data_IF_649875036078
#
_entry.id   IF_649875036078
#
_cell.length_a   1.000
_cell.length_b   1.000
_cell.length_c   1.000
_cell.angle_alpha   90.00
_cell.angle_beta   90.00
_cell.angle_gamma   90.00
#
_symmetry.space_group_name_H-M   'P 1'
#
loop_
_entity.id
_entity.type
_entity.pdbx_description
1 polymer ?
#
# COMPACT_ATOMS: atom_id res chain seq x y z
N UNK A 1 -5.83 30.91 7.15
CA UNK A 1 -6.57 29.90 6.35
C UNK A 1 -5.16 29.30 5.89
N UNK A 2 -4.67 28.67 6.64
CA UNK A 2 -3.52 27.30 6.32
C UNK A 2 -3.41 26.85 5.42
N UNK A 3 -2.87 26.29 4.12
CA UNK A 3 -3.03 25.19 3.37
C UNK A 3 -2.40 24.15 4.45
N UNK A 4 -2.83 23.10 4.21
CA UNK A 4 -2.31 21.66 4.79
C UNK A 4 -1.44 21.47 3.24
N UNK A 5 -0.50 22.04 3.01
CA UNK A 5 0.62 21.61 1.76
C UNK A 5 1.74 20.60 2.65
N UNK A 6 1.70 19.54 2.06
CA UNK A 6 2.40 18.43 2.70
C UNK A 6 2.64 18.10 4.28
N UNK A 7 1.61 16.76 4.04
CA UNK A 7 1.83 16.14 5.43
C UNK A 7 3.81 15.47 5.27
N UNK A 8 4.30 15.48 5.63
CA UNK A 8 5.65 15.37 5.40
C UNK A 8 6.20 14.37 5.31
N UNK A 9 6.64 13.74 4.22
CA UNK A 9 7.72 12.28 4.27
C UNK A 9 8.30 12.10 5.25
N UNK A 10 8.94 12.74 6.38
CA UNK A 10 9.26 12.55 7.57
C UNK A 10 7.95 11.82 8.51
N UNK A 11 6.83 11.92 8.49
CA UNK A 11 6.22 11.80 9.37
C UNK A 11 5.92 10.55 9.18
N UNK A 12 5.77 9.66 8.34
CA UNK A 12 5.77 8.40 7.58
C UNK A 12 6.66 7.77 8.06
N UNK A 13 7.66 8.21 7.83
CA UNK A 13 9.45 7.20 8.67
C UNK A 13 9.47 7.57 9.79
N UNK A 14 8.87 8.63 10.57
CA UNK A 14 8.95 8.76 11.72
C UNK A 14 8.19 7.75 12.78
N UNK A 15 6.75 8.09 12.52
CA UNK A 15 5.81 7.17 12.56
C UNK A 15 6.21 5.27 12.30
N UNK A 16 6.66 5.55 11.23
CA UNK A 16 7.16 3.91 10.85
C UNK A 16 8.05 3.46 11.58
N UNK A 17 8.86 4.01 11.85
CA UNK A 17 10.37 4.15 13.18
C UNK A 17 9.80 3.86 14.43
N UNK A 18 8.57 4.38 15.00
CA UNK A 18 8.00 4.31 16.31
C UNK A 18 7.09 3.15 16.73
N UNK A 19 6.64 3.05 15.31
CA UNK A 19 5.77 1.18 15.23
C UNK A 19 6.59 -0.06 14.97
N UNK A 20 7.63 -0.16 14.33
CA UNK A 20 8.19 -1.27 14.29
C UNK A 20 7.83 -1.50 13.19
N UNK A 21 7.39 -1.12 12.18
CA UNK A 21 6.61 -1.32 11.24
C UNK A 21 7.53 -2.77 10.17
N UNK A 22 7.64 -3.74 10.09
CA UNK A 22 8.14 -4.50 8.96
C UNK A 22 8.13 -4.20 7.59
N UNK A 23 8.81 -4.22 6.65
CA UNK A 23 8.44 -3.44 5.27
C UNK A 23 7.76 -5.17 4.69
N UNK A 24 7.20 -4.78 3.37
CA UNK A 24 7.25 -6.22 2.59
C UNK A 24 8.30 -5.93 1.66
N UNK A 25 8.93 -6.90 0.94
CA UNK A 25 9.85 -6.71 0.03
C UNK A 25 9.45 -8.06 -1.33
N UNK A 26 9.23 -6.85 -1.79
CA UNK A 26 8.79 -7.24 -3.59
C UNK A 26 9.46 -8.86 -4.24
N UNK A 27 10.44 -9.49 -3.80
CA UNK A 27 10.75 -11.04 -3.81
C UNK A 27 10.51 -11.54 -2.35
N UNK A 28 10.00 -10.84 -1.56
CA UNK A 28 9.34 -11.76 -0.54
C UNK A 28 7.51 -12.07 -1.26
N UNK A 29 7.11 -10.64 -2.09
CA UNK A 29 5.86 -11.11 -2.39
C UNK A 29 5.97 -12.40 -3.68
N UNK A 30 7.08 -12.09 -4.71
CA UNK A 30 7.50 -13.38 -5.83
C UNK A 30 7.16 -14.75 -5.10
N UNK A 31 8.31 -14.81 -4.20
CA UNK A 31 7.74 -16.39 -3.46
C UNK A 31 6.93 -16.64 -2.95
N UNK A 32 6.55 -15.66 -2.46
CA UNK A 32 5.16 -15.88 -1.64
C UNK A 32 3.61 -16.74 -2.65
N UNK A 33 3.62 -15.76 -3.78
CA UNK A 33 3.16 -16.26 -4.85
C UNK A 33 3.36 -17.84 -5.06
N UNK A 34 4.78 -17.83 -5.44
CA UNK A 34 5.54 -19.39 -5.84
C UNK A 34 4.82 -20.99 -4.68
N UNK A 35 4.76 -20.12 -3.75
CA UNK A 35 4.35 -21.06 -2.77
C UNK A 35 2.61 -21.64 -2.86
N UNK A 36 2.05 -21.21 -3.08
CA UNK A 36 0.48 -21.40 -3.46
C UNK A 36 0.45 -22.31 -5.21
N UNK A 37 -0.30 -23.02 -4.66
CA UNK A 37 -0.78 -24.35 -5.79
C UNK A 37 -1.76 -23.38 -6.86
N UNK A 38 -1.74 -24.25 -7.84
CA UNK A 38 -2.88 -23.84 -9.06
C UNK A 38 -4.35 -23.50 -8.62
N UNK A 39 -4.57 -24.42 -7.82
CA UNK A 39 -6.19 -23.84 -7.25
C UNK A 39 -5.79 -22.60 -6.21
N UNK A 40 -5.35 -22.63 -5.19
CA UNK A 40 -5.43 -21.70 -4.40
C UNK A 40 -5.26 -20.43 -5.07
N UNK A 41 -4.46 -20.28 -6.56
CA UNK A 41 -4.27 -19.23 -7.50
C UNK A 41 -5.10 -19.14 -8.56
N UNK A 42 -5.72 -19.59 -8.93
CA UNK A 42 -7.09 -19.63 -9.59
C UNK A 42 -8.48 -19.08 -8.51
N UNK A 43 -8.53 -19.28 -7.48
CA UNK A 43 -9.49 -19.22 -6.08
C UNK A 43 -9.29 -17.34 -6.36
N UNK A 44 -7.95 -16.90 -5.99
CA UNK A 44 -7.19 -15.86 -5.93
C UNK A 44 -7.49 -15.16 -7.30
N UNK A 45 -8.32 -15.88 -8.39
CA UNK A 45 -8.32 -14.75 -9.56
C UNK A 45 -7.37 -15.11 -10.77
N UNK A 46 -6.26 -15.34 -10.09
CA UNK A 46 -5.32 -15.48 -11.58
C UNK A 46 -5.89 -16.35 -12.30
N UNK A 47 -5.48 -16.17 -14.17
CA UNK A 47 -5.77 -16.84 -15.41
C UNK A 47 -5.06 -18.05 -15.45
N UNK A 48 -5.01 -18.68 -15.73
CA UNK A 48 -4.43 -19.74 -16.36
C UNK A 48 -2.60 -19.51 -17.30
N UNK A 49 -2.68 -18.32 -17.92
CA UNK A 49 -1.64 -18.06 -18.39
C UNK A 49 -0.38 -16.84 -17.66
N UNK A 50 -1.30 -16.44 -16.17
CA UNK A 50 -0.51 -15.83 -15.25
C UNK A 50 -0.19 -17.08 -14.08
N UNK A 51 -0.55 -17.98 -13.52
CA UNK A 51 -0.23 -18.99 -13.37
C UNK A 51 0.98 -19.44 -13.79
N UNK A 52 0.91 -19.70 -15.18
CA UNK A 52 2.06 -20.35 -15.56
C UNK A 52 3.06 -19.69 -15.54
N UNK A 53 2.92 -17.88 -15.38
CA UNK A 53 4.38 -17.16 -15.22
C UNK A 53 4.74 -17.22 -14.04
N UNK A 54 3.73 -17.39 -13.08
CA UNK A 54 4.27 -17.55 -11.89
C UNK A 54 5.53 -18.75 -11.53
N UNK A 55 4.65 -19.96 -12.07
CA UNK A 55 5.53 -21.11 -11.93
C UNK A 55 6.66 -21.28 -13.11
N UNK A 56 6.88 -20.54 -14.22
CA UNK A 56 7.63 -21.28 -15.22
C UNK A 56 8.86 -20.35 -14.90
N UNK A 57 9.34 -20.19 -13.53
CA UNK A 57 11.11 -19.22 -13.78
C UNK A 57 10.59 -17.92 -14.35
N UNK A 58 10.57 -17.18 -15.13
CA UNK A 58 9.78 -16.75 -16.48
C UNK A 58 9.89 -15.21 -15.56
N UNK A 59 8.94 -15.17 -14.02
CA UNK A 59 9.04 -13.98 -12.94
C UNK A 59 10.30 -13.51 -12.52
N UNK A 60 11.33 -15.17 -12.32
CA UNK A 60 12.70 -14.63 -11.27
C UNK A 60 13.72 -13.97 -12.98
N UNK A 61 13.31 -14.39 -13.78
CA UNK A 61 14.69 -14.28 -15.00
C UNK A 61 14.13 -12.99 -15.50
N UNK A 62 12.63 -12.64 -15.40
CA UNK A 62 12.03 -10.77 -16.19
C UNK A 62 12.82 -10.01 -14.60
N UNK A 63 12.25 -10.88 -13.56
CA UNK A 63 12.92 -9.52 -12.22
C UNK A 63 14.49 -9.26 -12.34
N UNK A 64 15.27 -10.17 -12.61
CA UNK A 64 16.99 -10.15 -12.54
C UNK A 64 17.05 -9.16 -14.45
N UNK A 65 16.80 -9.85 -15.47
CA UNK A 65 16.41 -8.65 -16.20
C UNK A 65 16.45 -7.49 -16.00
N UNK A 66 15.60 -6.42 -15.13
CA UNK A 66 15.19 -5.65 -14.89
C UNK A 66 16.39 -4.55 -13.97
N UNK A 67 16.93 -5.64 -12.69
CA UNK A 67 17.94 -5.38 -12.56
C UNK A 67 19.56 -5.35 -13.03
N UNK A 68 19.80 -6.25 -14.04
CA UNK A 68 20.91 -5.93 -15.09
C UNK A 68 20.66 -4.79 -16.01
N UNK A 69 19.46 -4.23 -16.52
CA UNK A 69 18.97 -2.77 -17.21
C UNK A 69 19.59 -1.79 -15.82
N UNK A 70 18.94 -1.89 -14.75
CA UNK A 70 19.25 -0.74 -14.21
C UNK A 70 21.14 -0.90 -13.80
N UNK A 71 21.42 -1.91 -13.91
CA UNK A 71 22.67 -2.02 -13.73
C UNK A 71 23.79 -1.18 -14.45
N UNK A 72 23.17 -0.66 -15.52
CA UNK A 72 23.47 -0.04 -16.86
C UNK A 72 23.45 1.56 -16.58
N UNK A 73 22.46 2.26 -15.46
CA UNK A 73 21.92 3.26 -15.68
C UNK A 73 23.30 4.32 -15.07
N UNK A 74 22.97 5.71 -15.11
CA UNK A 74 24.12 6.77 -14.48
C UNK A 74 24.17 6.73 -12.89
N UNK A 75 24.90 6.65 -12.13
CA UNK A 75 24.52 6.38 -10.73
C UNK A 75 23.30 7.75 -10.05
N UNK A 76 23.39 9.16 -10.16
CA UNK A 76 22.81 9.81 -10.23
C UNK A 76 21.24 9.16 -10.32
N UNK A 77 21.05 8.50 -11.72
CA UNK A 77 19.56 8.55 -11.87
C UNK A 77 19.30 7.16 -11.11
N UNK A 78 20.59 6.29 -10.84
CA UNK A 78 20.09 5.19 -9.73
C UNK A 78 19.62 5.86 -7.96
N UNK A 79 20.18 6.86 -7.72
CA UNK A 79 20.20 7.70 -6.62
C UNK A 79 18.30 8.16 -7.15
N UNK A 80 18.15 8.82 -7.76
CA UNK A 80 16.82 8.87 -8.05
C UNK A 80 15.36 8.16 -7.63
N UNK A 81 16.49 6.57 -8.37
CA UNK A 81 15.20 5.34 -8.09
C UNK A 81 15.22 5.08 -6.92
N UNK A 82 15.87 5.38 -5.87
CA UNK A 82 15.89 4.74 -4.15
C UNK A 82 17.49 4.40 -3.56
N UNK A 83 18.04 4.23 -4.79
CA UNK A 83 19.25 3.28 -4.47
C UNK A 83 19.94 3.94 -3.11
N UNK A 84 20.26 3.38 -2.55
CA UNK A 84 21.79 4.02 -1.33
C UNK A 84 22.89 3.59 -1.97
N UNK A 85 24.08 4.17 -1.70
CA UNK A 85 25.05 3.86 -2.18
C UNK A 85 25.93 2.38 -2.14
N UNK A 86 25.32 1.79 -1.20
CA UNK A 86 25.72 0.58 -0.93
C UNK A 86 24.91 -0.34 -1.62
N UNK A 87 23.71 0.09 -1.93
CA UNK A 87 22.74 -1.06 -2.99
C UNK A 87 23.41 -0.74 -4.30
N UNK A 88 24.08 0.10 -4.90
CA UNK A 88 24.30 0.75 -6.11
C UNK A 88 25.77 0.01 -6.06
N UNK A 89 26.77 -0.17 -5.05
CA UNK A 89 27.72 -1.04 -5.45
C UNK A 89 27.12 -2.08 -5.63
N UNK A 90 26.36 -2.88 -4.67
CA UNK A 90 26.00 -4.15 -4.98
C UNK A 90 25.13 -4.31 -6.40
N UNK A 91 24.46 -3.10 -6.69
CA UNK A 91 23.91 -3.18 -8.30
C UNK A 91 24.98 -3.90 -9.39
N UNK A 92 25.90 -2.99 -9.01
CA UNK A 92 27.49 -3.05 -9.93
C UNK A 92 27.68 -4.42 -10.32
N UNK A 93 28.28 -4.65 -9.17
CA UNK A 93 28.61 -6.31 -9.19
C UNK A 93 27.70 -7.49 -9.81
N UNK A 94 26.42 -7.02 -9.36
CA UNK A 94 25.73 -8.69 -9.99
C UNK A 94 26.02 -8.70 -11.65
N UNK A 95 25.89 -10.27 -11.97
CA UNK A 95 26.07 -11.32 -12.87
C UNK A 95 25.31 -11.56 -13.62
N UNK A 96 24.22 -11.85 -12.64
CA UNK A 96 22.78 -12.18 -13.85
C UNK A 96 22.21 -13.53 -13.25
N UNK A 97 23.59 -14.66 -12.47
CA UNK A 97 22.92 -15.27 -12.29
C UNK A 97 23.07 -16.08 -10.78
N UNK A 98 22.65 -14.69 -9.74
CA UNK A 98 22.32 -14.53 -8.67
C UNK A 98 21.21 -15.58 -7.99
N UNK A 99 20.68 -15.49 -7.00
CA UNK A 99 19.37 -16.36 -6.51
C UNK A 99 18.56 -14.63 -6.42
N UNK A 100 17.41 -15.14 -6.20
CA UNK A 100 16.19 -14.26 -5.73
C UNK A 100 16.75 -13.38 -3.96
N UNK A 101 17.56 -14.32 -3.36
CA UNK A 101 17.97 -14.12 -2.04
C UNK A 101 19.37 -13.32 -1.76
N UNK A 102 20.19 -13.42 -3.03
CA UNK A 102 21.18 -12.73 -2.87
C UNK A 102 21.00 -11.67 -3.39
N UNK A 103 19.93 -11.36 -4.24
CA UNK A 103 19.36 -9.80 -5.00
C UNK A 103 18.75 -9.47 -4.04
N UNK A 104 17.77 -9.64 -2.64
CA UNK A 104 17.05 -9.40 -2.10
C UNK A 104 17.30 -7.78 -1.54
N UNK A 105 18.24 -7.34 -1.20
CA UNK A 105 18.53 -6.41 -0.74
C UNK A 105 18.75 -5.21 -1.83
N UNK A 106 18.51 -5.30 -3.05
CA UNK A 106 18.06 -4.44 -4.72
C UNK A 106 16.90 -4.37 -4.62
N UNK A 107 15.97 -5.22 -3.88
CA UNK A 107 14.45 -5.21 -4.36
C UNK A 107 14.07 -4.34 -3.50
N UNK A 108 12.75 -3.21 -4.34
CA UNK A 108 12.04 -2.63 -3.61
C UNK A 108 11.38 -3.16 -2.23
N UNK A 109 11.17 -2.41 -1.09
CA UNK A 109 10.67 -2.70 -0.15
C UNK A 109 9.32 -1.45 -0.06
N UNK A 110 8.14 -2.58 0.22
CA UNK A 110 6.62 -1.25 0.49
C UNK A 110 6.57 -1.21 1.69
N UNK A 111 6.34 0.05 2.21
CA UNK A 111 6.08 0.40 3.78
C UNK A 111 4.58 0.95 3.70
N UNK A 112 3.86 0.69 4.97
CA UNK A 112 2.75 0.73 4.67
C UNK A 112 1.92 1.05 5.88
N UNK A 113 1.20 1.77 6.55
CA UNK A 113 0.62 2.07 8.20
C UNK A 113 -0.71 2.26 7.77
N UNK A 114 -1.87 1.99 9.42
CA UNK A 114 -2.99 2.98 9.12
C UNK A 114 -2.52 3.18 11.00
N UNK A 115 -3.56 4.19 11.09
CA UNK A 115 -3.91 4.17 12.66
C UNK A 115 -6.04 5.01 12.82
N UNK A 116 -6.09 4.93 14.15
CA UNK A 116 -7.25 6.01 14.04
C UNK A 116 -7.12 7.17 14.70
N UNK A 117 -7.08 8.02 14.24
CA UNK A 117 -6.81 9.77 14.81
C UNK A 117 -7.66 9.71 15.73
N UNK A 118 -8.96 9.52 15.50
CA UNK A 118 -10.16 10.14 16.09
C UNK A 118 -11.42 9.24 16.50
N UNK A 119 -11.70 9.11 17.54
CA UNK A 119 -13.11 8.00 17.89
C UNK A 119 -14.01 8.55 18.99
N UNK A 120 -14.99 9.15 18.58
CA UNK A 120 -15.87 10.25 19.45
C UNK A 120 -17.43 9.68 19.47
N UNK A 121 -18.11 9.92 20.63
CA UNK A 121 -19.41 9.71 20.48
C UNK A 121 -20.21 11.35 20.42
N UNK A 122 -21.03 11.67 19.62
CA UNK A 122 -21.67 13.01 19.44
C UNK A 122 -23.30 12.85 20.06
N UNK A 123 -23.57 13.20 20.57
CA UNK A 123 -24.75 13.36 21.63
C UNK A 123 -25.87 13.47 20.76
N UNK A 124 -25.45 15.13 20.15
CA UNK A 124 -26.70 15.63 19.26
C UNK A 124 -26.98 15.13 17.82
N UNK A 125 -26.29 14.02 17.55
CA UNK A 125 -26.24 13.38 16.36
C UNK A 125 -26.83 11.73 16.24
N UNK A 126 -26.69 11.95 18.33
CA UNK A 126 -26.57 10.51 18.70
C UNK A 126 -26.04 9.50 17.84
N UNK A 127 -24.66 9.60 17.24
CA UNK A 127 -23.73 8.78 16.45
C UNK A 127 -22.30 8.75 17.14
N UNK A 128 -21.57 7.47 16.81
CA UNK A 128 -20.15 7.29 17.04
C UNK A 128 -19.41 7.60 15.74
N UNK A 129 -18.33 8.58 15.88
CA UNK A 129 -17.70 8.97 14.36
C UNK A 129 -16.50 8.38 14.42
N UNK A 130 -15.63 8.38 13.46
CA UNK A 130 -14.49 7.91 13.49
C UNK A 130 -13.24 8.45 12.77
N UNK A 131 -12.62 8.69 12.35
CA UNK A 131 -11.21 9.23 11.37
C UNK A 131 -10.37 8.32 11.35
N UNK A 132 -9.93 7.76 10.24
CA UNK A 132 -8.93 6.73 10.62
C UNK A 132 -7.98 7.05 9.26
N UNK A 133 -6.35 6.71 9.33
CA UNK A 133 -5.36 7.11 8.49
C UNK A 133 -5.00 6.30 7.83
N UNK A 134 -4.08 6.33 6.68
CA UNK A 134 -3.89 4.76 5.86
C UNK A 134 -2.61 5.82 4.97
N UNK A 135 -1.34 4.92 5.16
CA UNK A 135 -0.70 5.79 3.29
C UNK A 135 0.15 4.27 3.41
N UNK A 136 1.10 4.42 2.41
CA UNK A 136 2.21 3.66 2.01
C UNK A 136 2.72 4.07 1.11
N UNK A 137 4.38 3.59 1.43
CA UNK A 137 5.86 4.10 0.54
C UNK A 137 6.47 3.17 -0.14
N UNK A 138 6.94 3.15 -1.34
CA UNK A 138 8.11 2.53 -1.71
C UNK A 138 9.23 3.09 -1.72
N UNK A 139 10.75 2.29 -1.02
CA UNK A 139 11.96 3.23 -0.98
C UNK A 139 12.83 3.12 -2.24
N UNK A 140 12.09 2.22 -2.89
CA UNK A 140 12.96 1.84 -4.31
C UNK A 140 12.05 2.07 -5.37
N UNK A 141 12.32 2.58 -6.59
CA UNK A 141 11.10 1.69 -7.92
C UNK A 141 11.39 0.63 -7.75
N UNK A 142 10.09 -0.23 -7.77
CA UNK A 142 9.33 -2.01 -8.03
C UNK A 142 10.36 -2.25 -9.34
N UNK A 143 11.00 -3.53 -9.28
CA UNK A 143 10.87 -4.26 -10.76
C UNK A 143 9.67 -4.09 -11.36
N UNK A 144 8.57 -4.51 -11.08
CA UNK A 144 7.38 -4.93 -11.97
C UNK A 144 6.84 -3.29 -11.57
N UNK A 145 6.08 -3.21 -12.82
CA UNK A 145 5.46 -1.50 -12.76
C UNK A 145 4.19 -1.65 -13.36
N UNK A 146 3.10 -2.87 -13.21
CA UNK A 146 1.81 -2.51 -13.41
C UNK A 146 1.01 -1.92 -12.52
N UNK A 147 -0.54 -2.64 -11.98
CA UNK A 147 -1.28 -2.13 -11.38
C UNK A 147 -1.05 -2.29 -10.02
N UNK A 148 -1.18 -1.29 -9.16
CA UNK A 148 -1.24 -1.85 -7.82
C UNK A 148 -2.52 -1.47 -7.42
N UNK A 149 -3.01 -1.88 -5.70
CA UNK A 149 -4.34 -1.71 -5.44
C UNK A 149 -3.67 -1.91 -3.78
N UNK A 150 -4.87 -0.65 -3.64
CA UNK A 150 -5.06 -0.67 -1.84
C UNK A 150 -6.36 -0.58 -1.58
N UNK A 151 -6.57 -1.55 0.06
CA UNK A 151 -7.99 -1.91 0.31
C UNK A 151 -7.72 -1.19 1.72
N UNK A 152 -9.07 -0.98 2.11
CA UNK A 152 -9.34 -0.52 3.60
C UNK A 152 -10.83 -1.46 3.77
N UNK A 153 -10.32 -1.56 5.33
CA UNK A 153 -11.69 -2.09 5.78
C UNK A 153 -11.94 -2.09 7.44
N UNK A 154 -13.54 -1.99 8.23
CA UNK A 154 -13.67 -1.63 9.02
C UNK A 154 -14.96 -2.59 9.82
N UNK A 155 -14.41 -2.67 10.85
CA UNK A 155 -15.80 -3.52 12.01
C UNK A 155 -16.89 -2.53 12.24
N UNK A 156 -18.12 -3.56 12.75
CA UNK A 156 -19.23 -3.32 13.14
C UNK A 156 -20.29 -2.47 12.39
N UNK A 157 -21.17 -1.97 12.79
CA UNK A 157 -22.01 -1.08 11.41
C UNK A 157 -21.85 0.24 11.08
N UNK A 158 -20.36 0.76 11.64
CA UNK A 158 -20.00 1.84 10.38
C UNK A 158 -20.27 2.12 9.27
N UNK A 159 -20.40 3.10 9.22
CA UNK A 159 -20.78 3.43 7.65
C UNK A 159 -20.14 4.62 6.92
N UNK A 160 -19.79 4.80 5.97
CA UNK A 160 -18.80 5.75 5.52
C UNK A 160 -20.17 7.17 5.91
N UNK A 161 -19.52 8.52 6.68
CA UNK A 161 -20.13 9.21 7.21
C UNK A 161 -20.47 10.17 6.00
N UNK A 162 -21.91 10.55 5.76
CA UNK A 162 -22.41 11.11 4.68
C UNK A 162 -22.56 12.41 5.01
N UNK A 163 -21.90 12.89 6.32
CA UNK A 163 -22.21 14.04 6.66
C UNK A 163 -20.63 15.07 6.34
N UNK A 164 -19.18 14.17 6.15
CA UNK A 164 -18.39 14.63 5.62
C UNK A 164 -18.48 14.23 3.91
N UNK A 165 -18.87 15.48 3.19
CA UNK A 165 -18.91 15.51 2.02
C UNK A 165 -17.65 14.46 1.32
N UNK A 166 -18.17 13.60 0.53
CA UNK A 166 -17.25 12.66 0.04
C UNK A 166 -16.19 13.13 -0.65
N UNK A 167 -15.63 14.42 -1.07
CA UNK A 167 -14.88 15.15 -1.74
C UNK A 167 -13.45 15.61 -0.21
N UNK A 168 -13.93 15.39 0.67
CA UNK A 168 -13.33 16.25 1.98
C UNK A 168 -12.75 15.28 2.73
N UNK A 169 -13.32 14.15 3.02
CA UNK A 169 -12.69 12.98 4.21
C UNK A 169 -12.91 11.76 3.81
N UNK A 170 -13.38 11.07 2.76
CA UNK A 170 -12.80 9.93 2.05
C UNK A 170 -11.72 9.39 0.99
N UNK A 171 -11.07 10.10 1.32
CA UNK A 171 -10.34 9.87 -0.59
C UNK A 171 -8.62 9.58 0.11
N UNK A 172 -7.89 9.34 -1.04
CA UNK A 172 -6.65 8.56 -1.17
C UNK A 172 -6.01 10.11 -2.29
N UNK A 173 -4.70 10.10 -1.51
CA UNK A 173 -4.05 10.97 -2.76
C UNK A 173 -2.77 10.20 -2.90
N UNK A 174 -2.27 9.77 -4.30
CA UNK A 174 -1.21 9.04 -4.81
C UNK A 174 -0.19 10.19 -5.48
N UNK A 175 1.51 9.84 -4.71
CA UNK A 175 2.33 10.97 -5.17
C UNK A 175 3.17 10.00 -6.70
N UNK A 176 3.45 10.80 -7.43
CA UNK A 176 3.94 9.85 -8.83
C UNK A 176 5.20 10.61 -8.94
N UNK A 177 6.51 9.69 -8.84
CA UNK A 177 7.57 10.69 -8.97
C UNK A 177 8.16 10.30 -10.51
N UNK A 178 9.21 11.53 -10.51
CA UNK A 178 9.59 10.80 -12.00
C UNK A 178 11.16 10.53 -11.59
N UNK A 179 11.42 9.43 -12.49
CA UNK A 179 12.50 8.22 -12.58
C UNK A 179 13.97 9.25 -12.78
N UNK A 180 13.81 10.40 -13.79
CA UNK A 180 14.51 10.45 -14.55
C UNK A 180 15.01 12.39 -13.46
N UNK A 181 14.02 13.20 -12.71
CA UNK A 181 14.07 14.24 -12.51
C UNK A 181 13.46 13.99 -11.31
N UNK A 182 13.29 15.39 -10.55
CA UNK A 182 12.66 15.71 -9.13
C UNK A 182 11.67 15.99 -8.96
N UNK A 183 10.67 16.00 -10.41
CA UNK A 183 9.41 16.61 -10.72
C UNK A 183 8.35 15.65 -9.55
N UNK A 184 7.28 16.12 -9.48
CA UNK A 184 6.11 15.13 -8.50
C UNK A 184 5.03 15.67 -9.23
N UNK A 185 3.94 14.46 -9.01
CA UNK A 185 2.30 14.48 -9.38
C UNK A 185 1.43 14.22 -8.52
N UNK A 186 0.61 14.80 -8.05
CA UNK A 186 -0.34 14.12 -7.27
C UNK A 186 -1.67 14.19 -7.92
N UNK A 187 -2.30 12.71 -7.11
CA UNK A 187 -3.38 12.83 -7.71
C UNK A 187 -4.79 12.51 -6.65
N UNK A 188 -5.62 12.87 -6.34
CA UNK A 188 -6.74 12.89 -5.45
C UNK A 188 -7.86 11.93 -6.03
N UNK A 189 -8.05 10.69 -5.30
CA UNK A 189 -9.19 10.21 -5.50
C UNK A 189 -10.36 9.62 -4.53
N UNK A 190 -11.67 9.64 -4.69
CA UNK A 190 -12.72 9.20 -3.85
C UNK A 190 -12.54 7.74 -3.48
N UNK A 191 -12.96 7.93 -1.82
CA UNK A 191 -12.65 6.27 -1.42
C UNK A 191 -14.68 6.23 -1.03
N UNK A 192 -15.14 4.95 -1.73
CA UNK A 192 -16.49 4.82 -1.92
C UNK A 192 -16.44 3.32 -0.93
N UNK A 193 -17.33 3.11 -0.44
CA UNK A 193 -17.52 1.75 -0.03
C UNK A 193 -18.03 0.88 -1.56
N UNK A 194 -17.47 -0.52 -1.08
CA UNK A 194 -17.81 -1.05 -2.35
C UNK A 194 -18.87 -2.27 -1.85
N UNK A 195 -18.55 -3.03 -0.99
CA UNK A 195 -19.45 -4.41 -0.26
C UNK A 195 -18.70 -4.54 1.22
N UNK A 196 -19.60 -5.10 2.00
CA UNK A 196 -19.41 -5.19 2.78
C UNK A 196 -18.46 -4.63 3.92
N UNK A 197 -18.22 -3.05 3.88
CA UNK A 197 -17.67 -2.25 5.09
C UNK A 197 -15.92 -2.45 4.80
N UNK A 198 -15.98 -2.45 3.34
CA UNK A 198 -14.59 -2.16 2.77
C UNK A 198 -14.56 -1.16 1.32
N UNK A 199 -13.48 -0.62 1.25
CA UNK A 199 -13.52 0.46 0.22
C UNK A 199 -11.76 -0.03 -0.30
N UNK A 200 -12.20 -0.40 -1.89
CA UNK A 200 -10.43 -0.68 -2.69
C UNK A 200 -10.75 0.69 -3.68
N UNK A 201 -9.10 0.81 -4.40
CA UNK A 201 -8.68 1.54 -5.58
C UNK A 201 -7.63 0.50 -6.29
N UNK A 202 -7.65 1.44 -7.77
CA UNK A 202 -6.87 0.22 -8.41
C UNK A 202 -6.18 1.53 -9.14
N UNK A 203 -4.83 1.58 -9.08
CA UNK A 203 -4.21 2.52 -9.87
C UNK A 203 -2.50 1.90 -10.39
N UNK A 204 -2.67 2.62 -11.93
CA UNK A 204 -1.07 1.99 -12.53
C UNK A 204 0.15 2.58 -12.19
N UNK A 205 1.20 1.63 -11.33
CA UNK A 205 2.08 2.34 -10.94
C UNK A 205 3.07 3.09 -11.90
N UNK A 206 2.72 2.79 -13.59
CA UNK A 206 3.11 4.04 -14.24
C UNK A 206 2.54 4.09 -15.14
N UNK A 207 2.58 5.07 -16.01
CA UNK A 207 2.03 5.56 -17.36
C UNK A 207 0.49 6.38 -17.29
N UNK A 208 -0.33 6.40 -15.98
CA UNK A 208 -0.87 6.90 -16.00
C UNK A 208 -1.92 7.81 -16.63
N UNK A 209 -0.96 8.96 -17.17
CA UNK A 209 -1.43 9.52 -18.36
C UNK A 209 -0.31 10.13 -19.28
N UNK A 210 -0.90 10.44 -20.47
CA UNK A 210 0.06 10.45 -21.61
C UNK A 210 1.12 11.79 -21.47
N UNK A 211 2.48 11.47 -21.68
CA UNK A 211 3.21 12.44 -20.87
C UNK A 211 3.82 12.19 -19.30
N UNK A 212 3.39 11.13 -18.91
CA UNK A 212 3.82 10.43 -17.44
C UNK A 212 4.48 8.86 -17.54
N UNK A 213 5.60 8.80 -18.61
CA UNK A 213 5.83 7.49 -18.84
C UNK A 213 6.90 7.36 -18.09
N UNK A 214 7.85 8.42 -17.87
CA UNK A 214 8.89 8.37 -16.54
C UNK A 214 8.68 8.15 -14.86
N UNK A 215 6.94 8.58 -15.04
CA UNK A 215 6.82 8.42 -13.50
C UNK A 215 6.33 7.25 -13.09
N UNK A 216 6.48 7.23 -11.79
CA UNK A 216 5.76 5.96 -10.92
C UNK A 216 5.63 6.23 -9.64
N UNK A 217 4.02 5.66 -9.39
CA UNK A 217 3.67 6.07 -7.68
C UNK A 217 4.68 5.66 -6.80
N UNK A 218 5.17 6.70 -6.32
CA UNK A 218 6.18 6.48 -5.04
C UNK A 218 5.50 6.39 -3.58
N UNK A 219 4.40 7.31 -3.52
CA UNK A 219 3.64 6.50 -2.09
C UNK A 219 2.19 7.33 -2.41
N UNK A 220 1.44 6.91 -1.44
CA UNK A 220 0.09 7.76 -1.25
C UNK A 220 -0.23 7.75 0.37
N UNK A 221 -1.38 8.39 1.07
CA UNK A 221 -1.53 8.79 1.56
C UNK A 221 -3.47 8.67 2.02
N UNK A 222 -4.34 8.42 2.91
CA UNK A 222 -5.55 8.31 2.35
C UNK A 222 -6.37 8.50 3.85
N UNK A 223 -7.83 9.33 4.33
CA UNK A 223 -8.64 9.36 5.17
C UNK A 223 -9.80 8.97 4.99
N UNK A 224 -10.47 7.68 5.74
CA UNK A 224 -11.48 7.38 6.14
C UNK A 224 -12.29 8.08 7.10
N UNK A 225 -13.48 8.26 7.02
CA UNK A 225 -14.33 9.16 8.02
C UNK A 225 -15.67 8.13 8.14
N UNK A 226 -15.87 7.69 9.22
CA UNK A 226 -16.85 6.58 9.73
C UNK A 226 -17.70 6.70 10.65
N UNK A 227 -19.22 6.71 10.34
CA UNK A 227 -20.15 6.64 11.19
C UNK A 227 -20.87 5.29 11.89
N UNK A 228 -21.35 5.25 13.23
CA UNK A 228 -22.61 4.21 13.29
C UNK A 228 -23.21 4.92 14.69
N UNK A 229 -24.80 4.70 14.02
CA UNK A 229 -26.08 5.26 15.08
C UNK A 229 -25.58 4.55 16.99
N UNK A 230 -25.45 5.17 17.54
CA UNK A 230 -25.17 5.53 19.18
C UNK A 230 -23.74 5.13 19.70
N UNK A 231 -23.66 4.93 20.83
CA UNK A 231 -22.53 4.64 21.51
C UNK A 231 -21.47 3.29 20.60
N UNK A 232 -20.78 3.47 19.93
CA UNK A 232 -19.79 2.47 19.75
C UNK A 232 -18.39 2.47 20.28
N UNK A 233 -18.14 1.16 20.97
CA UNK A 233 -16.81 1.35 21.59
C UNK A 233 -15.85 0.52 21.14
N UNK A 234 -15.93 -0.14 19.71
CA UNK A 234 -15.54 -1.29 19.46
C UNK A 234 -15.03 -1.28 18.07
N UNK A 235 -14.13 -0.13 17.60
CA UNK A 235 -13.67 0.14 16.26
C UNK A 235 -12.76 -0.50 16.07
N UNK A 236 -12.14 -1.21 15.29
CA UNK A 236 -10.87 -1.66 14.88
C UNK A 236 -10.76 -1.01 13.23
N UNK A 237 -9.76 -0.71 12.75
CA UNK A 237 -9.86 -0.49 10.95
C UNK A 237 -8.40 -0.98 10.56
N UNK A 238 -8.41 -1.53 9.20
CA UNK A 238 -7.38 -2.34 8.45
C UNK A 238 -6.96 -1.95 6.95
N UNK A 239 -5.68 -1.36 6.53
CA UNK A 239 -5.42 -1.25 5.23
C UNK A 239 -4.50 -2.37 5.24
N UNK A 240 -4.43 -2.42 4.01
CA UNK A 240 -3.70 -3.48 3.21
C UNK A 240 -3.40 -2.48 1.35
N UNK A 241 -1.73 -3.24 0.92
CA UNK A 241 -1.77 -2.87 -0.09
C UNK A 241 -1.20 -4.11 -0.80
N UNK A 242 -1.92 -4.15 -2.56
CA UNK A 242 -1.53 -5.23 -3.27
C UNK A 242 -0.49 -4.05 -4.62
N UNK A 243 0.53 -5.28 -4.64
CA UNK A 243 1.37 -4.94 -6.02
C UNK A 243 1.08 -6.73 -6.55
N UNK A 244 1.03 -5.67 -8.12
CA UNK A 244 0.80 -7.01 -9.17
C UNK A 244 2.07 -7.20 -9.94
N UNK A 245 2.52 -8.26 -10.09
CA UNK A 245 3.64 -9.08 -10.89
C UNK A 245 3.44 -9.81 -11.98
N UNK A 246 1.93 -9.85 -12.36
CA UNK A 246 1.92 -10.78 -13.48
C UNK A 246 0.97 -9.85 -14.73
N UNK A 247 -0.10 -9.29 -13.96
CA UNK A 247 -1.05 -8.54 -14.84
C UNK A 247 -2.66 -8.38 -14.47
N UNK A 248 -3.16 -9.27 -13.33
CA UNK A 248 -4.34 -8.78 -12.73
C UNK A 248 -4.01 -7.70 -11.62
N UNK A 249 -4.92 -7.13 -11.52
CA UNK A 249 -4.57 -5.81 -10.08
C UNK A 249 -5.61 -7.06 -8.87
N UNK A 250 -4.51 -6.49 -7.71
CA UNK A 250 -5.34 -7.53 -6.78
C UNK A 250 -6.86 -6.97 -6.54
N UNK A 251 -7.68 -7.29 -5.66
CA UNK A 251 -8.91 -7.41 -5.35
C UNK A 251 -9.39 -7.56 -4.10
N UNK A 252 -10.73 -7.19 -3.34
CA UNK A 252 -10.95 -7.36 -1.80
C UNK A 252 -12.17 -7.92 -1.98
N UNK A 253 -12.20 -9.01 -0.81
CA UNK A 253 -13.01 -10.09 -0.22
C UNK A 253 -12.64 -10.44 1.07
N UNK A 254 -14.73 -10.68 1.99
CA UNK A 254 -14.68 -10.29 2.74
C UNK A 254 -14.68 -12.10 3.90
N UNK A 255 -14.68 -12.58 5.08
CA UNK A 255 -14.77 -11.75 5.96
C UNK A 255 -13.15 -11.18 6.62
N UNK A 256 -12.53 -9.42 6.90
CA UNK A 256 -11.26 -9.49 7.29
C UNK A 256 -10.36 -10.05 7.15
N UNK A 257 -9.84 -10.41 5.79
CA UNK A 257 -9.80 -11.08 4.85
C UNK A 257 -9.29 -10.37 3.38
N UNK A 258 -8.79 -9.04 3.21
CA UNK A 258 -8.56 -9.02 1.78
C UNK A 258 -7.82 -9.95 1.51
N UNK A 259 -8.83 -10.95 0.69
CA UNK A 259 -7.94 -11.84 -0.43
C UNK A 259 -6.93 -11.20 -1.55
N UNK A 260 -6.15 -10.31 -1.05
CA UNK A 260 -5.00 -10.25 -1.99
C UNK A 260 -4.15 -11.72 -2.36
N UNK A 261 -3.96 -11.48 -3.64
CA UNK A 261 -3.14 -12.70 -4.37
C UNK A 261 -1.35 -12.94 -3.84
N UNK A 262 -1.28 -11.68 -2.96
CA UNK A 262 0.10 -11.84 -2.59
C UNK A 262 0.07 -11.16 -0.88
N UNK A 263 1.30 -11.55 0.14
CA UNK A 263 1.37 -11.32 1.28
C UNK A 263 1.11 -9.90 1.85
N UNK A 264 0.49 -9.38 1.84
CA UNK A 264 0.07 -7.66 2.16
C UNK A 264 0.51 -7.44 3.40
N UNK A 265 1.07 -6.19 3.50
CA UNK A 265 1.20 -5.26 5.25
C UNK A 265 -0.24 -5.07 5.87
N UNK A 266 -0.15 -6.01 6.16
CA UNK A 266 -1.46 -5.76 7.56
C UNK A 266 -1.29 -5.21 9.08
N UNK A 267 -1.11 -4.15 9.33
CA UNK A 267 -1.81 -3.37 10.70
C UNK A 267 -3.44 -3.47 11.08
N UNK A 268 -3.54 -4.41 12.06
CA UNK A 268 -4.55 -4.23 12.74
C UNK A 268 -4.76 -3.43 14.14
N UNK A 269 -5.13 -2.26 13.86
CA UNK A 269 -5.42 -1.41 15.18
C UNK A 269 -6.40 -2.37 16.15
N UNK A 270 -6.03 -2.27 16.90
CA UNK A 270 -6.69 -2.83 18.10
C UNK A 270 -6.63 -1.80 19.28
N UNK A 271 -7.79 -1.18 19.81
CA UNK A 271 -7.81 0.14 21.10
C UNK A 271 -7.34 -0.50 22.33
N UNK A 272 -6.79 -0.20 23.15
CA UNK A 272 -6.41 -0.10 24.45
C UNK A 272 -7.55 -0.52 25.08
N UNK A 273 -8.28 -1.74 25.84
CA UNK A 273 -8.96 -2.25 26.85
C UNK A 273 -9.36 -0.63 27.45
N UNK A 274 -10.99 -0.11 27.09
CA UNK A 274 -11.46 0.74 28.16
C UNK A 274 -11.34 0.23 29.56
N UNK A 275 -10.10 0.54 30.26
CA UNK A 275 -9.84 0.45 31.81
C UNK A 275 -10.79 1.67 32.19
N UNK A 276 -12.28 0.79 32.67
CA UNK A 276 -13.33 1.73 33.37
C UNK A 276 -12.83 2.54 34.69
N UNK A 277 -12.39 3.71 33.95
CA UNK A 277 -12.35 4.85 34.98
C UNK A 277 -13.65 5.06 35.56
N UNK A 278 -14.29 4.84 36.41
CA UNK A 278 -15.33 4.86 37.84
C UNK A 278 -14.23 6.14 38.16
N UNK A 279 -14.49 7.38 38.17
CA UNK A 279 -14.10 8.11 39.86
C UNK A 279 -15.38 8.98 39.32
N UNK A 280 -16.13 9.09 40.05
CA UNK A 280 -17.12 9.53 41.68
C UNK A 280 -16.71 11.28 41.00
N UNK A 281 -17.37 12.16 40.89
CA UNK A 281 -17.95 13.11 41.61
C UNK A 281 -18.71 13.93 41.27
#
# INVERSE_FOLDING_TARGET
MTFCTGINIKLVKEEMKDKNIKPINEIDMIKSLKKLNKEELTKKGFDNQEIFKIDSMDIETEFKKVLLKRKKLPTEQLKRMGYSEIQITKLRNIKGNETLDEIRSLSADMYCYNYINTHRYDSDTNRTKVEAEFGWEWNVVPAFQFTDSIGVGWNGDFQIDPDYYQYWLNYHIKTYYDKYSSKTVTRRSSMSEKKMNTCQDSFDLTGYDEGLQNYFCKSGYGVMALTEVGKASNVKFSFKYGHNHVGVAPSVTYPYGVGFTFKGAEQIYSPPSVANSQKNF
#
